data_IF_585409422754
#
_entry.id   IF_585409422754
#
_cell.length_a   1.000
_cell.length_b   1.000
_cell.length_c   1.000
_cell.angle_alpha   90.00
_cell.angle_beta   90.00
_cell.angle_gamma   90.00
#
_symmetry.space_group_name_H-M   'P 1'
#
loop_
_entity.id
_entity.type
_entity.pdbx_description
1 polymer ?
#
# COMPACT_ATOMS: atom_id res chain seq x y z
N UNK A 1 10.82 2.59 24.09
CA UNK A 1 10.54 3.23 25.08
C UNK A 1 9.76 2.01 25.74
N UNK A 2 10.43 1.94 27.36
CA UNK A 2 9.79 0.74 28.38
C UNK A 2 8.20 1.64 28.76
N UNK A 3 7.25 0.86 28.60
CA UNK A 3 6.06 0.88 29.67
C UNK A 3 5.63 0.20 30.63
N UNK A 4 6.16 -0.03 31.91
CA UNK A 4 5.76 -0.73 33.21
C UNK A 4 4.23 0.13 33.82
N UNK A 5 3.08 -1.07 32.91
CA UNK A 5 1.86 -1.49 33.77
C UNK A 5 1.43 -2.15 34.89
N UNK A 6 0.90 -1.75 35.64
CA UNK A 6 0.74 -1.94 36.99
C UNK A 6 -0.79 -2.57 37.10
N UNK A 7 -1.55 -3.17 37.04
CA UNK A 7 -2.85 -3.77 38.04
C UNK A 7 -2.97 -4.39 39.09
N UNK A 8 -3.14 -4.05 40.67
CA UNK A 8 -3.31 -4.95 41.91
C UNK A 8 -1.64 -5.49 42.14
N UNK A 9 -1.49 -6.52 41.79
CA UNK A 9 -0.30 -7.58 42.14
C UNK A 9 0.20 -7.97 40.91
N UNK A 10 -0.28 -7.46 39.74
CA UNK A 10 -0.08 -8.10 38.12
C UNK A 10 1.10 -7.15 37.56
N UNK A 11 1.87 -7.20 37.02
CA UNK A 11 2.93 -6.23 36.13
C UNK A 11 2.56 -6.81 34.57
N UNK A 12 2.53 -5.79 33.89
CA UNK A 12 3.02 -6.24 32.21
C UNK A 12 4.20 -4.97 32.17
N UNK A 13 5.32 -5.41 31.29
CA UNK A 13 6.17 -4.62 30.56
C UNK A 13 6.16 -4.50 29.03
N UNK A 14 5.83 -3.38 28.31
CA UNK A 14 6.06 -3.44 26.82
C UNK A 14 7.43 -2.47 26.55
N UNK A 15 7.87 -2.80 25.14
CA UNK A 15 8.33 -1.72 24.44
C UNK A 15 7.03 -1.36 23.39
N UNK A 16 7.33 -0.08 23.65
CA UNK A 16 6.92 1.09 23.05
C UNK A 16 7.60 1.52 21.63
N UNK A 17 7.29 1.80 20.60
CA UNK A 17 6.04 1.45 19.87
C UNK A 17 5.85 0.10 19.44
N UNK A 18 4.39 -0.66 20.30
CA UNK A 18 4.04 -2.46 19.45
C UNK A 18 2.75 -2.11 19.19
N UNK A 19 2.20 -3.14 18.64
CA UNK A 19 1.22 -3.26 17.32
C UNK A 19 -0.18 -3.51 18.39
N UNK A 20 -1.18 -2.71 17.66
CA UNK A 20 -2.59 -2.73 18.53
C UNK A 20 -2.50 -4.46 19.40
N UNK A 21 -2.66 -5.31 18.75
CA UNK A 21 -2.69 -6.61 19.20
C UNK A 21 -1.73 -7.47 20.10
N UNK A 22 -0.18 -6.72 20.12
CA UNK A 22 0.44 -7.21 21.23
C UNK A 22 0.21 -6.09 22.58
N UNK A 23 0.15 -5.17 22.12
CA UNK A 23 -0.69 -3.95 23.37
C UNK A 23 -1.91 -4.79 24.60
N UNK A 24 -2.78 -5.11 23.21
CA UNK A 24 -4.16 -5.52 24.11
C UNK A 24 -3.81 -6.99 24.63
N UNK A 25 -3.18 -7.93 24.11
CA UNK A 25 -2.92 -9.12 24.72
C UNK A 25 -2.23 -8.82 25.41
N UNK A 26 -0.73 -7.90 25.86
CA UNK A 26 -0.22 -7.93 26.96
C UNK A 26 -1.01 -7.29 28.73
N UNK A 27 -2.09 -6.03 27.79
CA UNK A 27 -2.83 -5.92 28.72
C UNK A 27 -4.13 -6.77 29.34
N UNK A 28 -4.31 -7.73 28.57
CA UNK A 28 -5.34 -9.14 28.75
C UNK A 28 -4.56 -9.76 29.76
N UNK A 29 -3.26 -10.07 29.67
CA UNK A 29 -2.49 -10.84 30.86
C UNK A 29 -2.39 -10.60 32.30
N UNK A 30 -2.51 -9.51 32.44
CA UNK A 30 -2.75 -8.77 33.54
C UNK A 30 -4.05 -8.06 33.73
N UNK A 31 -5.23 -8.85 33.24
CA UNK A 31 -7.17 -8.75 33.13
C UNK A 31 -6.99 -7.35 32.83
N UNK A 32 -6.69 -6.62 32.23
CA UNK A 32 -6.94 -5.30 31.88
C UNK A 32 -7.63 -5.36 30.51
N UNK A 33 -8.85 -4.73 30.58
CA UNK A 33 -9.66 -5.51 28.73
C UNK A 33 -10.29 -4.05 28.54
N UNK A 34 -9.47 -2.82 29.79
CA UNK A 34 -9.43 -1.26 28.70
C UNK A 34 -8.89 -1.33 27.65
N UNK A 35 -9.01 -0.72 26.50
CA UNK A 35 -8.21 -0.64 25.15
C UNK A 35 -7.47 0.46 25.64
N UNK A 36 -6.40 0.27 25.14
CA UNK A 36 -5.09 1.55 25.29
C UNK A 36 -5.15 2.86 25.56
N UNK A 37 -5.96 3.23 24.07
CA UNK A 37 -6.61 4.78 23.56
C UNK A 37 -7.21 5.28 24.78
N UNK A 38 -7.67 5.14 26.35
CA UNK A 38 -8.60 5.27 27.04
C UNK A 38 -7.60 5.07 28.61
N UNK A 39 -6.41 4.50 28.73
CA UNK A 39 -5.36 3.75 30.01
C UNK A 39 -4.87 5.40 29.72
N UNK A 40 -5.11 6.05 31.33
CA UNK A 40 -3.67 7.49 31.72
C UNK A 40 -2.73 7.08 31.13
N UNK A 41 -1.85 7.88 30.63
CA UNK A 41 -0.54 8.01 31.57
C UNK A 41 -0.35 8.07 33.38
N UNK A 42 -0.59 7.72 33.99
CA UNK A 42 -0.36 7.90 35.38
C UNK A 42 0.23 6.69 36.09
N UNK A 43 0.73 7.32 37.41
CA UNK A 43 1.26 6.58 38.51
C UNK A 43 0.68 7.02 39.91
N UNK A 44 -0.80 7.46 40.29
CA UNK A 44 -1.22 7.86 41.53
C UNK A 44 -1.62 6.54 42.35
N UNK A 45 -1.55 6.95 43.29
CA UNK A 45 -1.74 5.51 44.10
C UNK A 45 -3.13 5.45 44.45
N UNK A 46 -3.87 6.06 43.81
CA UNK A 46 -5.66 5.75 43.58
C UNK A 46 -6.07 5.20 42.15
N UNK A 47 -5.15 5.02 41.29
CA UNK A 47 -5.39 4.65 39.79
C UNK A 47 -5.73 3.28 40.12
N UNK A 48 -6.61 2.83 39.25
CA UNK A 48 -7.24 1.25 39.15
C UNK A 48 -6.14 0.48 38.00
N UNK A 49 -5.24 1.15 37.22
CA UNK A 49 -4.37 1.00 35.88
C UNK A 49 -3.24 1.92 35.99
N UNK A 50 -2.07 1.86 36.53
CA UNK A 50 -0.87 2.75 37.09
C UNK A 50 -0.19 2.25 35.15
N UNK A 51 0.76 3.15 34.97
CA UNK A 51 1.63 3.15 33.80
C UNK A 51 3.11 4.26 34.24
N UNK A 52 4.39 3.43 34.06
CA UNK A 52 5.15 4.19 34.60
C UNK A 52 5.82 4.19 32.72
N UNK A 53 6.12 5.02 32.18
CA UNK A 53 7.18 5.28 30.88
C UNK A 53 8.44 5.28 31.26
N UNK A 54 9.48 4.90 30.79
CA UNK A 54 11.29 5.34 30.56
C UNK A 54 11.34 4.79 29.02
N UNK A 55 11.98 6.71 28.85
CA UNK A 55 12.45 6.35 27.14
C UNK A 55 14.11 6.33 27.87
N UNK A 56 14.58 5.99 26.35
CA UNK A 56 16.42 5.15 26.36
C UNK A 56 17.09 6.09 25.17
N UNK A 57 16.26 6.63 24.55
CA UNK A 57 16.70 8.09 23.44
C UNK A 57 16.74 9.66 24.01
N UNK A 58 17.08 9.98 23.28
CA UNK A 58 17.04 11.55 23.25
C UNK A 58 15.37 12.16 22.81
N UNK A 59 15.18 11.65 22.03
CA UNK A 59 13.54 11.56 21.83
C UNK A 59 12.20 11.21 22.88
N UNK A 60 12.75 9.95 23.16
CA UNK A 60 12.04 9.17 23.79
C UNK A 60 12.11 9.67 25.41
N UNK A 61 13.31 10.32 25.65
CA UNK A 61 13.45 11.27 27.19
C UNK A 61 12.39 12.55 27.09
N UNK A 62 12.57 13.04 25.77
CA UNK A 62 11.56 14.21 25.71
C UNK A 62 10.07 14.02 25.49
N UNK A 63 9.75 13.19 24.88
CA UNK A 63 8.43 12.70 24.80
C UNK A 63 7.80 12.38 26.10
N UNK A 64 8.34 11.59 27.36
CA UNK A 64 8.01 10.96 28.26
C UNK A 64 8.07 12.09 29.35
N UNK A 65 8.73 13.38 29.33
CA UNK A 65 8.72 14.80 29.85
C UNK A 65 7.58 15.66 29.85
N UNK A 66 7.09 15.23 28.23
CA UNK A 66 5.54 15.75 27.75
C UNK A 66 4.43 15.16 28.04
N UNK A 67 4.19 13.93 28.76
CA UNK A 67 3.31 13.19 28.99
C UNK A 67 2.70 13.91 29.98
N UNK A 68 1.02 13.83 30.21
CA UNK A 68 0.73 13.91 31.64
C UNK A 68 -0.33 12.71 31.78
N UNK A 69 -1.15 12.88 32.90
CA UNK A 69 -2.39 12.01 33.06
C UNK A 69 -3.72 11.70 32.26
N UNK A 70 -3.47 13.35 30.94
CA UNK A 70 -4.82 13.36 30.40
C UNK A 70 -4.09 12.41 29.18
N UNK A 71 -2.66 12.59 29.06
CA UNK A 71 -2.39 11.67 27.72
C UNK A 71 -2.88 9.74 27.94
N UNK A 72 -3.07 9.31 27.25
CA UNK A 72 -3.45 8.05 26.99
C UNK A 72 -1.80 6.76 26.56
N UNK A 73 -1.97 6.12 27.04
CA UNK A 73 -0.84 4.82 26.62
C UNK A 73 -0.81 4.29 25.08
N UNK A 74 -2.12 4.50 24.24
CA UNK A 74 -2.13 4.84 23.05
C UNK A 74 -1.95 5.63 22.32
N UNK A 75 -1.72 6.99 23.01
CA UNK A 75 -1.69 7.85 22.37
C UNK A 75 0.05 8.40 22.34
N UNK A 76 0.46 7.98 23.37
CA UNK A 76 1.99 7.64 23.46
C UNK A 76 2.76 6.53 22.64
N UNK A 77 1.84 5.05 22.74
CA UNK A 77 2.17 4.06 21.36
C UNK A 77 2.28 5.07 20.13
N UNK A 78 0.82 5.53 19.53
CA UNK A 78 1.25 6.06 18.39
C UNK A 78 2.29 7.31 17.77
N UNK A 79 2.62 7.80 18.79
CA UNK A 79 3.51 9.12 18.68
C UNK A 79 5.08 8.39 18.55
N UNK A 80 5.29 7.45 19.50
CA UNK A 80 6.30 6.85 19.09
C UNK A 80 6.38 5.86 17.66
N UNK A 81 5.05 5.49 17.18
CA UNK A 81 5.41 4.47 15.95
C UNK A 81 5.43 5.74 14.70
N UNK A 82 4.37 6.78 14.71
CA UNK A 82 4.71 7.50 13.75
C UNK A 82 6.43 8.03 13.69
N UNK A 83 7.28 8.49 14.72
CA UNK A 83 8.57 9.01 14.83
C UNK A 83 9.42 7.79 14.03
N UNK A 84 8.99 6.40 14.46
CA UNK A 84 9.90 5.15 14.02
C UNK A 84 9.75 5.07 12.22
N UNK A 85 8.92 5.43 11.89
CA UNK A 85 8.32 5.65 10.61
C UNK A 85 8.72 6.10 9.67
N UNK A 86 9.43 7.86 10.23
CA UNK A 86 10.30 8.54 9.71
C UNK A 86 11.55 8.11 9.41
N UNK A 87 12.03 8.05 7.94
CA UNK A 87 13.30 8.04 7.29
C UNK A 87 14.33 9.06 8.31
N UNK A 88 15.68 8.31 8.41
CA UNK A 88 16.57 8.77 9.03
C UNK A 88 17.03 10.19 8.51
N UNK A 89 16.88 11.00 7.53
CA UNK A 89 16.78 12.46 6.94
C UNK A 89 15.60 13.41 7.60
N UNK A 90 14.75 12.60 7.92
CA UNK A 90 13.24 13.80 8.09
C UNK A 90 13.49 13.62 10.00
N UNK A 91 14.01 12.67 10.34
CA UNK A 91 14.23 12.56 12.07
C UNK A 91 15.36 13.59 12.56
N UNK A 92 16.38 13.77 11.68
CA UNK A 92 17.26 14.46 12.07
C UNK A 92 17.00 15.78 11.58
N UNK A 93 16.15 16.11 10.68
CA UNK A 93 15.38 17.53 10.63
C UNK A 93 14.49 17.96 11.50
N UNK A 94 13.88 16.37 12.21
CA UNK A 94 12.58 17.23 13.33
C UNK A 94 13.78 17.10 14.47
N UNK A 95 14.81 16.62 14.49
CA UNK A 95 15.37 16.75 15.84
C UNK A 95 15.88 18.42 15.84
N UNK A 96 16.32 18.49 15.06
CA UNK A 96 16.70 20.21 14.71
C UNK A 96 15.86 21.04 15.07
N UNK A 97 14.28 20.90 14.46
CA UNK A 97 13.36 21.70 14.83
C UNK A 97 12.79 21.46 16.12
N UNK A 98 12.84 20.39 16.86
CA UNK A 98 12.67 20.49 18.24
C UNK A 98 13.68 20.97 19.34
N UNK A 99 14.84 21.50 18.67
CA UNK A 99 15.92 21.80 19.26
C UNK A 99 15.57 23.45 19.40
N UNK A 100 15.33 24.20 17.91
CA UNK A 100 14.64 25.59 18.08
C UNK A 100 13.26 25.58 18.79
N UNK A 101 12.64 24.82 18.58
CA UNK A 101 10.88 24.82 18.92
C UNK A 101 10.47 24.14 20.04
N UNK A 102 10.96 23.32 21.12
CA UNK A 102 10.40 22.44 21.83
C UNK A 102 9.15 22.65 21.69
N UNK A 103 7.99 21.24 21.63
CA UNK A 103 6.73 20.89 22.06
C UNK A 103 6.80 21.52 23.34
N UNK A 104 5.51 22.11 24.02
CA UNK A 104 4.99 22.51 25.13
C UNK A 104 3.87 21.38 25.61
N UNK A 105 3.59 19.83 24.57
CA UNK A 105 2.82 19.48 24.93
C UNK A 105 3.19 17.55 24.05
N UNK A 106 2.41 16.81 24.73
CA UNK A 106 2.52 15.58 23.33
C UNK A 106 1.87 15.54 22.31
N UNK A 107 0.60 16.39 22.45
CA UNK A 107 -0.14 16.56 21.27
C UNK A 107 0.71 17.80 20.20
N UNK A 108 1.21 18.74 20.25
CA UNK A 108 1.97 19.44 20.22
C UNK A 108 3.47 18.26 18.80
N UNK A 109 4.34 17.92 19.93
CA UNK A 109 4.95 16.96 19.58
C UNK A 109 4.53 15.88 18.24
N UNK A 110 3.40 15.37 18.55
CA UNK A 110 2.17 14.69 17.45
C UNK A 110 2.19 15.34 16.02
N UNK A 111 1.65 16.41 16.57
CA UNK A 111 1.18 17.47 15.29
C UNK A 111 3.04 17.95 14.59
N UNK A 112 4.08 17.93 15.49
CA UNK A 112 5.46 18.23 14.74
C UNK A 112 5.74 16.84 14.30
N UNK A 113 6.22 15.65 14.92
CA UNK A 113 6.63 14.53 13.53
C UNK A 113 5.21 14.07 12.25
N UNK A 114 4.34 14.61 12.62
CA UNK A 114 2.97 14.45 11.73
C UNK A 114 3.77 15.78 10.32
N UNK A 115 4.00 16.18 10.81
CA UNK A 115 4.58 17.68 9.82
C UNK A 115 5.87 17.17 8.95
N UNK A 116 6.49 16.31 9.51
CA UNK A 116 7.94 15.48 8.64
C UNK A 116 7.30 14.18 8.28
N UNK A 117 6.22 13.71 7.96
CA UNK A 117 5.73 12.65 7.87
C UNK A 117 6.05 12.92 6.13
N UNK A 118 6.81 11.90 5.52
CA UNK A 118 6.56 12.35 4.06
C UNK A 118 5.35 12.01 3.50
N UNK A 119 5.00 13.22 2.86
CA UNK A 119 3.81 13.18 2.05
C UNK A 119 4.23 12.90 0.65
N UNK A 120 3.46 11.70 0.34
CA UNK A 120 3.48 10.57 -0.69
C UNK A 120 2.56 11.38 -1.49
N UNK A 121 2.72 11.19 -2.60
CA UNK A 121 1.62 11.31 -4.36
C UNK A 121 1.71 10.34 -4.42
N UNK A 122 0.60 9.84 -5.36
CA UNK A 122 -0.29 8.71 -6.07
C UNK A 122 -0.05 9.14 -7.33
N UNK A 123 0.30 8.17 -8.09
CA UNK A 123 -0.13 8.38 -9.69
C UNK A 123 -0.34 7.33 -10.13
N UNK A 124 -1.51 7.00 -11.08
CA UNK A 124 -2.37 5.90 -11.40
C UNK A 124 -1.86 5.73 -12.92
N UNK A 125 -1.02 5.06 -13.13
CA UNK A 125 -0.99 3.95 -14.73
C UNK A 125 -1.94 3.41 -15.52
N UNK A 126 -2.44 3.13 -16.39
CA UNK A 126 -2.95 2.33 -17.04
C UNK A 126 -3.12 1.72 -18.28
N UNK A 127 -2.98 0.52 -18.81
CA UNK A 127 -2.50 0.04 -20.28
C UNK A 127 -3.47 -1.29 -20.33
N UNK A 128 -3.78 -1.63 -22.04
CA UNK A 128 -4.69 -2.13 -22.19
C UNK A 128 -4.28 -3.67 -21.92
N UNK A 129 -5.19 -4.51 -21.46
CA UNK A 129 -5.22 -6.08 -21.46
C UNK A 129 -6.12 -6.45 -22.34
N UNK A 130 -5.50 -7.92 -22.33
CA UNK A 130 -6.23 -9.55 -23.38
C UNK A 130 -6.09 -10.03 -22.99
N UNK A 131 -7.39 -10.86 -23.44
CA UNK A 131 -7.49 -12.35 -22.66
C UNK A 131 -7.60 -13.83 -24.09
N UNK A 132 -6.58 -14.66 -23.74
CA UNK A 132 -6.93 -15.52 -24.44
C UNK A 132 -8.13 -17.01 -23.90
N UNK A 133 -9.01 -17.24 -24.32
CA UNK A 133 -9.88 -18.63 -24.12
C UNK A 133 -9.80 -19.88 -24.94
N UNK A 134 -9.28 -20.71 -24.32
CA UNK A 134 -9.63 -22.12 -24.75
C UNK A 134 -10.71 -22.81 -23.63
N UNK A 135 -11.63 -22.98 -24.83
CA UNK A 135 -13.03 -23.64 -24.47
C UNK A 135 -13.00 -25.58 -24.53
N UNK A 136 -13.95 -25.93 -23.86
CA UNK A 136 -14.21 -27.14 -23.80
C UNK A 136 -14.58 -27.61 -25.32
N UNK A 137 -14.03 -28.68 -25.87
CA UNK A 137 -14.49 -29.81 -26.71
C UNK A 137 -15.78 -30.29 -26.64
N UNK A 138 -16.94 -31.03 -27.58
CA UNK A 138 -18.02 -31.78 -27.20
C UNK A 138 -17.50 -33.02 -26.28
N UNK A 139 -16.39 -33.01 -26.20
CA UNK A 139 -15.69 -34.37 -25.32
C UNK A 139 -15.54 -34.00 -23.79
N UNK A 140 -15.43 -32.69 -23.38
CA UNK A 140 -15.18 -32.16 -22.39
C UNK A 140 -13.46 -31.68 -22.31
N UNK A 141 -12.46 -32.14 -23.32
CA UNK A 141 -10.94 -31.77 -23.47
C UNK A 141 -11.17 -30.29 -24.01
N UNK A 142 -10.06 -29.66 -23.64
CA UNK A 142 -9.44 -28.24 -24.29
C UNK A 142 -9.33 -27.99 -25.32
N UNK A 143 -10.15 -27.33 -26.11
CA UNK A 143 -9.61 -27.44 -27.68
C UNK A 143 -8.50 -25.89 -27.77
N UNK A 144 -7.29 -26.43 -27.77
CA UNK A 144 -6.03 -25.53 -27.73
C UNK A 144 -6.03 -25.08 -29.15
N UNK A 145 -6.74 -25.53 -30.22
CA UNK A 145 -6.74 -24.62 -31.62
C UNK A 145 -7.67 -23.50 -31.91
N UNK A 146 -8.84 -23.53 -30.65
CA UNK A 146 -9.71 -22.51 -30.10
C UNK A 146 -9.24 -21.10 -29.56
N UNK A 147 -8.23 -20.67 -29.67
CA UNK A 147 -7.82 -19.45 -28.82
C UNK A 147 -8.29 -18.30 -29.14
N UNK A 148 -9.54 -17.39 -28.81
CA UNK A 148 -9.75 -16.71 -29.27
C UNK A 148 -9.47 -15.63 -28.30
N UNK A 149 -8.41 -14.88 -29.18
CA UNK A 149 -8.27 -13.31 -28.24
C UNK A 149 -8.87 -12.26 -28.18
N UNK A 150 -9.68 -11.83 -26.86
CA UNK A 150 -10.57 -11.33 -26.68
C UNK A 150 -9.98 -10.03 -25.78
N UNK A 151 -10.54 -8.72 -25.96
CA UNK A 151 -10.13 -7.76 -25.18
C UNK A 151 -10.70 -7.59 -24.03
N UNK A 152 -10.29 -6.39 -23.10
CA UNK A 152 -10.76 -5.90 -21.87
C UNK A 152 -12.22 -5.92 -21.65
N UNK A 153 -12.93 -5.40 -22.85
CA UNK A 153 -14.53 -5.56 -22.74
C UNK A 153 -15.17 -7.10 -21.89
N UNK A 154 -14.30 -7.89 -23.01
CA UNK A 154 -14.64 -9.16 -22.33
C UNK A 154 -14.04 -9.57 -20.93
N UNK A 155 -12.88 -9.26 -20.91
CA UNK A 155 -12.14 -9.59 -19.69
C UNK A 155 -13.07 -8.87 -18.22
N UNK A 156 -13.43 -7.64 -18.51
CA UNK A 156 -14.56 -7.34 -17.60
C UNK A 156 -15.54 -8.05 -17.01
N UNK A 157 -15.95 -8.72 -17.70
CA UNK A 157 -17.53 -9.44 -16.99
C UNK A 157 -16.18 -10.96 -16.18
N UNK A 158 -15.28 -11.01 -16.26
CA UNK A 158 -14.22 -11.90 -15.05
C UNK A 158 -13.77 -10.98 -14.33
N UNK A 159 -13.52 -9.29 -14.04
CA UNK A 159 -12.52 -8.52 -13.72
C UNK A 159 -12.23 -9.22 -11.83
N UNK A 160 -13.10 -9.70 -10.95
CA UNK A 160 -13.31 -10.25 -9.58
C UNK A 160 -12.22 -11.60 -10.17
N UNK A 161 -12.72 -12.73 -10.70
CA UNK A 161 -11.48 -13.78 -11.43
C UNK A 161 -10.38 -13.20 -11.44
N UNK A 162 -9.79 -12.61 -12.16
CA UNK A 162 -8.47 -12.25 -13.01
C UNK A 162 -7.81 -11.30 -11.68
N UNK A 163 -8.47 -10.65 -10.75
CA UNK A 163 -7.77 -9.94 -9.69
C UNK A 163 -7.11 -10.84 -8.51
N UNK A 164 -8.45 -11.95 -8.16
CA UNK A 164 -8.13 -12.77 -7.05
C UNK A 164 -7.15 -13.76 -8.09
N UNK A 165 -7.28 -14.33 -8.99
CA UNK A 165 -5.55 -14.39 -9.70
C UNK A 165 -4.42 -13.89 -9.57
N UNK A 166 -4.10 -12.92 -9.79
CA UNK A 166 -3.08 -11.97 -9.96
C UNK A 166 -2.55 -11.33 -8.13
N UNK A 167 -3.85 -11.74 -7.49
CA UNK A 167 -3.40 -11.45 -5.77
C UNK A 167 -2.90 -12.75 -5.36
N UNK A 168 -3.26 -13.55 -6.03
CA UNK A 168 -2.87 -14.92 -5.72
C UNK A 168 -1.40 -15.91 -6.13
N UNK A 169 -1.27 -14.95 -7.31
CA UNK A 169 -0.35 -14.97 -8.02
C UNK A 169 1.06 -14.24 -7.48
N UNK A 170 0.84 -12.56 -6.62
CA UNK A 170 1.74 -11.96 -5.95
C UNK A 170 1.52 -12.18 -4.60
N UNK A 171 1.13 -12.73 -4.32
CA UNK A 171 0.95 -12.86 -2.78
C UNK A 171 2.06 -13.65 -1.90
N UNK A 172 2.79 -14.37 -2.03
CA UNK A 172 4.27 -14.57 -2.05
C UNK A 172 5.69 -14.07 -2.20
N UNK A 173 5.38 -13.16 -3.00
CA UNK A 173 6.28 -11.68 -3.67
C UNK A 173 6.18 -10.71 -2.33
N UNK A 174 7.34 -10.71 -1.12
CA UNK A 174 7.10 -9.60 -0.19
C UNK A 174 8.23 -8.48 -0.85
N UNK A 175 9.08 -8.70 -2.16
CA UNK A 175 9.52 -7.61 -2.39
C UNK A 175 8.69 -6.71 -3.09
N UNK A 176 8.88 -5.06 -3.01
CA UNK A 176 7.99 -4.34 -4.29
C UNK A 176 8.50 -3.78 -5.18
N UNK A 177 7.79 -3.86 -6.60
CA UNK A 177 8.06 -3.80 -8.25
C UNK A 177 9.49 -2.42 -8.39
N UNK A 178 9.03 -1.85 -6.77
CA UNK A 178 9.94 -0.53 -6.93
C UNK A 178 11.36 -1.04 -6.99
N UNK A 179 11.43 -2.11 -6.81
CA UNK A 179 13.06 -2.65 -6.19
C UNK A 179 13.74 -2.75 -7.87
N UNK A 180 12.75 -3.32 -8.57
CA UNK A 180 13.44 -3.66 -9.68
C UNK A 180 13.80 -2.37 -10.46
N UNK A 181 12.66 -1.12 -10.52
CA UNK A 181 12.96 0.26 -11.14
C UNK A 181 14.67 0.27 -11.41
N UNK A 182 14.86 0.43 -12.38
CA UNK A 182 16.23 0.74 -12.77
C UNK A 182 16.93 1.77 -13.76
N UNK A 183 15.81 2.94 -13.14
CA UNK A 183 15.61 4.10 -14.32
C UNK A 183 16.85 4.97 -13.45
N UNK A 184 16.62 6.35 -14.02
CA UNK A 184 17.87 7.57 -12.87
C UNK A 184 17.91 7.42 -11.94
N UNK A 185 18.57 8.17 -11.33
CA UNK A 185 19.18 7.69 -9.77
C UNK A 185 17.86 8.63 -9.24
N UNK A 186 17.41 9.53 -9.39
CA UNK A 186 16.57 10.89 -9.37
C UNK A 186 15.06 10.21 -9.75
N UNK A 187 14.82 9.68 -10.52
CA UNK A 187 13.48 8.52 -10.77
C UNK A 187 13.38 7.29 -9.40
N UNK A 188 14.52 6.81 -9.59
CA UNK A 188 14.77 5.89 -8.00
C UNK A 188 14.56 6.26 -6.96
N UNK A 189 15.21 7.73 -6.45
CA UNK A 189 14.64 8.38 -5.22
C UNK A 189 13.23 8.72 -5.01
N UNK A 190 12.66 8.83 -5.75
CA UNK A 190 10.96 9.15 -5.76
C UNK A 190 9.99 8.21 -5.53
N UNK A 191 10.67 7.47 -6.60
CA UNK A 191 9.48 5.77 -6.47
C UNK A 191 9.62 4.82 -5.33
N UNK A 192 8.61 5.28 -4.43
CA UNK A 192 7.80 4.27 -3.30
C UNK A 192 7.73 3.44 -3.33
N UNK A 193 6.72 2.92 -4.35
CA UNK A 193 6.13 1.63 -4.35
C UNK A 193 5.11 1.44 -5.71
N UNK A 194 5.38 0.73 -6.75
CA UNK A 194 4.95 0.27 -8.00
C UNK A 194 3.80 -0.96 -7.93
N UNK A 195 2.61 -1.34 -7.73
CA UNK A 195 1.71 -2.07 -7.57
C UNK A 195 1.12 -2.27 -8.13
N UNK A 196 1.22 -3.16 -9.33
CA UNK A 196 -0.16 -3.98 -10.61
C UNK A 196 -0.87 -4.07 -9.53
N UNK A 197 -2.26 -4.23 -10.65
CA UNK A 197 -3.69 -3.98 -10.37
C UNK A 197 -4.70 -4.08 -11.45
N UNK A 198 -5.27 -4.39 -11.53
CA UNK A 198 -6.63 -3.95 -12.71
C UNK A 198 -7.55 -3.49 -12.19
N UNK A 199 -8.24 -2.66 -12.61
CA UNK A 199 -9.48 -1.06 -13.02
C UNK A 199 -10.62 -1.19 -14.15
N UNK A 200 -11.87 -1.41 -14.02
CA UNK A 200 -12.89 -1.53 -15.17
C UNK A 200 -13.29 -0.09 -15.31
N UNK A 201 -13.06 0.37 -16.44
CA UNK A 201 -13.53 1.67 -16.98
C UNK A 201 -14.50 1.56 -18.13
N UNK A 202 -15.73 2.21 -18.10
CA UNK A 202 -17.04 2.06 -19.01
C UNK A 202 -16.81 1.01 -19.41
N UNK A 203 -17.38 -0.24 -18.26
CA UNK A 203 -17.59 -1.45 -18.62
C UNK A 203 -15.62 -2.31 -19.86
N UNK A 204 -14.95 -1.88 -20.27
CA UNK A 204 -13.17 -2.40 -20.28
C UNK A 204 -12.45 -2.50 -19.22
N UNK A 205 -11.71 -3.54 -18.88
CA UNK A 205 -11.03 -3.80 -18.08
C UNK A 205 -9.64 -3.29 -18.39
N UNK A 206 -8.69 -2.71 -17.45
CA UNK A 206 -7.25 -2.13 -17.92
C UNK A 206 -6.57 -2.49 -17.02
N UNK A 207 -5.07 -2.92 -16.95
CA UNK A 207 -4.03 -3.30 -15.86
C UNK A 207 -3.92 -1.83 -15.89
N UNK A 208 -3.62 -1.56 -14.41
CA UNK A 208 -3.75 -0.50 -13.50
C UNK A 208 -2.05 -0.47 -12.88
N UNK A 209 -1.17 0.19 -12.87
CA UNK A 209 0.20 0.75 -11.86
C UNK A 209 -0.19 1.69 -10.85
N UNK A 210 -0.09 1.34 -9.83
CA UNK A 210 -0.36 2.34 -8.27
C UNK A 210 0.79 3.23 -8.44
N UNK A 211 1.83 3.76 -8.54
CA UNK A 211 2.80 4.48 -8.30
C UNK A 211 2.35 5.39 -7.09
N UNK A 212 3.53 5.02 -5.64
CA UNK A 212 3.55 5.83 -4.85
C UNK A 212 4.85 6.60 -4.90
N UNK A 213 4.74 7.47 -4.48
CA UNK A 213 6.06 8.90 -4.89
C UNK A 213 6.22 9.44 -3.54
N UNK A 214 7.99 10.28 -3.38
CA UNK A 214 7.88 11.24 -2.41
C UNK A 214 7.21 12.81 -3.55
N UNK A 215 7.52 12.82 -4.71
CA UNK A 215 7.23 13.79 -5.16
C UNK A 215 6.91 13.61 -6.23
N UNK A 216 6.38 14.56 -7.19
CA UNK A 216 5.79 13.85 -8.35
C UNK A 216 7.15 13.96 -9.66
N UNK A 217 7.05 12.90 -10.57
CA UNK A 217 8.01 12.78 -11.68
C UNK A 217 8.29 13.59 -13.27
N UNK A 218 9.42 14.10 -13.63
CA UNK A 218 9.59 15.40 -14.28
C UNK A 218 8.79 13.75 -15.58
N UNK A 219 8.41 15.16 -16.66
CA UNK A 219 8.11 14.28 -17.93
C UNK A 219 9.15 13.09 -18.11
N UNK A 220 10.45 13.36 -18.25
CA UNK A 220 11.85 12.22 -18.08
C UNK A 220 11.82 11.15 -17.72
N UNK A 221 11.73 11.53 -16.46
CA UNK A 221 10.96 10.51 -14.90
C UNK A 221 10.04 9.50 -15.41
N UNK A 222 9.18 10.44 -15.90
CA UNK A 222 7.57 9.26 -16.36
C UNK A 222 7.75 8.45 -17.42
N UNK A 223 8.26 8.97 -18.48
CA UNK A 223 8.70 8.38 -19.75
C UNK A 223 9.76 7.23 -19.17
N UNK A 224 10.44 7.12 -18.10
CA UNK A 224 11.35 5.88 -18.10
C UNK A 224 10.58 5.02 -17.04
N UNK A 225 9.85 5.48 -16.16
CA UNK A 225 8.52 4.35 -15.53
C UNK A 225 7.35 3.86 -16.63
N UNK A 226 7.03 4.65 -17.78
CA UNK A 226 5.87 4.12 -18.72
C UNK A 226 7.23 2.99 -19.85
N UNK A 227 7.99 3.22 -19.79
CA UNK A 227 9.38 2.06 -20.41
C UNK A 227 9.23 1.00 -19.24
N UNK A 228 9.27 0.97 -18.08
CA UNK A 228 9.76 0.02 -17.30
C UNK A 228 8.48 -1.06 -17.12
N UNK A 229 7.62 -0.16 -16.93
CA UNK A 229 5.89 -0.59 -16.86
C UNK A 229 5.77 -1.92 -18.05
N UNK A 230 5.93 -0.97 -19.09
CA UNK A 230 6.07 -1.73 -20.62
C UNK A 230 6.56 -2.99 -20.55
N UNK A 231 8.02 -2.82 -20.49
CA UNK A 231 9.11 -3.95 -19.64
C UNK A 231 8.58 -4.94 -19.37
N UNK A 232 8.05 -4.89 -18.00
CA UNK A 232 7.27 -5.54 -16.92
C UNK A 232 5.86 -6.41 -17.16
N UNK A 233 5.20 -5.65 -18.32
CA UNK A 233 3.81 -6.19 -19.00
C UNK A 233 4.58 -7.04 -19.91
N UNK A 234 5.26 -6.55 -20.97
CA UNK A 234 5.70 -7.63 -21.75
C UNK A 234 6.77 -8.65 -21.63
N UNK A 235 7.25 -8.68 -20.07
CA UNK A 235 7.92 -10.11 -19.71
C UNK A 235 7.98 -9.63 -18.17
N UNK A 236 8.71 -10.82 -18.02
CA UNK A 236 8.95 -10.72 -16.04
C UNK A 236 7.53 -11.43 -15.61
N UNK A 237 6.85 -9.91 -14.94
CA UNK A 237 5.72 -10.41 -14.02
C UNK A 237 4.42 -10.78 -15.38
N UNK A 238 4.48 -10.03 -16.58
CA UNK A 238 3.39 -10.33 -17.53
C UNK A 238 3.20 -11.68 -17.90
N UNK A 239 4.76 -12.21 -18.63
CA UNK A 239 4.36 -13.70 -18.73
C UNK A 239 4.17 -14.22 -17.43
N UNK A 240 4.43 -14.19 -16.31
CA UNK A 240 4.16 -14.63 -15.23
C UNK A 240 3.20 -15.12 -15.06
N UNK A 241 2.06 -13.88 -14.99
CA UNK A 241 0.37 -13.41 -14.95
C UNK A 241 0.03 -14.70 -15.93
N UNK A 242 0.54 -14.59 -16.97
CA UNK A 242 -0.06 -15.05 -18.45
C UNK A 242 -0.06 -16.76 -18.09
N UNK A 243 1.15 -17.27 -17.28
CA UNK A 243 0.64 -18.51 -17.33
C UNK A 243 -0.18 -19.27 -16.12
N UNK A 244 -0.92 -18.33 -15.49
CA UNK A 244 -1.91 -18.21 -14.44
C UNK A 244 -3.41 -18.90 -14.99
N UNK A 245 -3.70 -19.90 -15.07
CA UNK A 245 -5.13 -20.47 -15.32
C UNK A 245 -6.22 -20.27 -15.03
N UNK A 246 -7.13 -18.98 -15.58
CA UNK A 246 -8.46 -18.77 -14.65
C UNK A 246 -9.61 -20.01 -14.98
N UNK A 247 -10.18 -20.79 -14.15
CA UNK A 247 -11.19 -21.81 -14.97
C UNK A 247 -12.28 -20.54 -15.39
N UNK A 248 -13.10 -21.01 -16.36
CA UNK A 248 -14.47 -20.19 -16.74
C UNK A 248 -15.51 -20.91 -17.09
N UNK A 249 -16.72 -21.41 -17.50
CA UNK A 249 -18.07 -21.68 -17.31
C UNK A 249 -17.41 -22.68 -18.67
N UNK A 250 -16.78 -22.11 -19.75
CA UNK A 250 -16.52 -22.72 -20.88
C UNK A 250 -15.07 -23.08 -20.92
N UNK A 251 -14.59 -22.83 -20.64
CA UNK A 251 -13.22 -23.28 -20.81
C UNK A 251 -12.17 -22.59 -19.64
N UNK A 252 -10.68 -22.22 -20.44
CA UNK A 252 -9.94 -22.16 -19.40
C UNK A 252 -9.34 -20.71 -20.19
N UNK A 253 -9.32 -19.31 -19.71
CA UNK A 253 -9.20 -18.28 -19.75
C UNK A 253 -7.46 -17.50 -19.28
N UNK A 254 -6.53 -17.47 -19.66
CA UNK A 254 -5.41 -16.80 -19.49
C UNK A 254 -5.12 -15.36 -19.86
N UNK A 255 -4.61 -14.66 -18.96
CA UNK A 255 -4.55 -12.69 -19.15
C UNK A 255 -3.27 -12.09 -19.76
N UNK A 256 -3.13 -11.02 -20.80
CA UNK A 256 -1.74 -10.87 -21.19
C UNK A 256 -2.09 -9.59 -20.84
N UNK A 257 -1.01 -8.89 -20.30
CA UNK A 257 -0.84 -7.60 -19.58
C UNK A 257 0.05 -6.62 -20.82
N UNK A 258 0.01 -7.31 -21.63
CA UNK A 258 0.91 -6.99 -23.16
C UNK A 258 0.64 -7.50 -24.83
N UNK A 259 0.66 -6.65 -25.48
CA UNK A 259 0.41 -7.14 -26.73
C UNK A 259 1.40 -6.45 -27.82
N UNK A 260 1.71 -6.99 -28.59
CA UNK A 260 2.57 -6.47 -29.96
C UNK A 260 1.18 -5.23 -30.95
N UNK A 261 0.41 -5.48 -30.21
CA UNK A 261 -0.36 -4.40 -31.71
C UNK A 261 -0.32 -2.74 -31.53
N UNK A 262 -0.69 -2.11 -32.46
CA UNK A 262 -0.55 -0.67 -32.50
C UNK A 262 -1.72 -0.28 -31.30
N UNK A 263 -2.30 -1.05 -30.60
CA UNK A 263 -3.26 -0.28 -29.46
C UNK A 263 -2.99 -0.54 -28.19
N UNK A 264 -1.00 -0.56 -27.86
CA UNK A 264 -0.26 -0.91 -26.52
C UNK A 264 -0.50 0.19 -26.36
N UNK A 265 -0.55 0.39 -25.17
CA UNK A 265 -0.30 2.12 -24.48
C UNK A 265 0.08 1.86 -22.35
N UNK A 266 0.88 2.84 -22.39
CA UNK A 266 0.86 2.67 -21.12
C UNK A 266 0.94 4.49 -20.61
N UNK A 267 -0.61 5.09 -19.83
CA UNK A 267 -1.09 6.50 -20.16
C UNK A 267 -1.26 6.82 -18.18
N UNK A 268 -0.70 7.85 -18.12
CA UNK A 268 -1.08 8.25 -16.53
C UNK A 268 -2.34 8.78 -16.80
N UNK A 269 -2.85 8.91 -15.33
CA UNK A 269 -4.66 9.59 -15.48
C UNK A 269 -4.89 10.60 -16.54
N UNK A 270 -4.23 11.49 -16.20
CA UNK A 270 -4.60 12.79 -17.20
C UNK A 270 -4.69 12.27 -18.70
N UNK A 271 -3.56 11.57 -19.17
CA UNK A 271 -3.80 11.23 -20.54
C UNK A 271 -4.84 9.92 -21.05
N UNK A 272 -5.05 9.21 -20.05
CA UNK A 272 -6.67 8.28 -19.96
C UNK A 272 -7.19 9.05 -19.57
N UNK A 273 -7.70 9.78 -19.13
CA UNK A 273 -9.24 10.69 -18.94
C UNK A 273 -9.26 11.24 -20.13
N UNK A 274 -8.16 11.64 -21.49
CA UNK A 274 -8.44 12.40 -22.20
C UNK A 274 -8.61 11.34 -23.51
N UNK A 275 -8.76 9.94 -23.33
CA UNK A 275 -8.84 9.20 -24.48
C UNK A 275 -10.61 9.23 -24.59
N UNK A 276 -10.97 9.16 -26.30
CA UNK A 276 -12.54 8.96 -26.61
C UNK A 276 -12.80 7.68 -25.95
N UNK A 277 -13.44 7.78 -25.19
CA UNK A 277 -14.09 6.11 -24.49
C UNK A 277 -15.58 6.46 -25.37
N UNK A 278 -14.94 4.97 -26.14
CA UNK A 278 -15.42 4.83 -27.44
C UNK A 278 -17.19 4.62 -26.88
N UNK A 279 -18.33 6.01 -27.29
CA UNK A 279 -19.59 5.51 -27.20
C UNK A 279 -20.06 4.94 -27.86
N UNK A 280 -20.54 3.18 -28.00
CA UNK A 280 -20.90 2.16 -28.48
C UNK A 280 -21.39 3.26 -29.91
N UNK A 281 -20.76 2.08 -31.37
CA UNK A 281 -21.72 2.66 -32.54
C UNK A 281 -23.25 2.16 -32.73
N UNK A 282 -23.66 3.46 -32.61
CA UNK A 282 -24.87 3.46 -32.83
C UNK A 282 -24.92 2.70 -34.44
N UNK A 283 -25.59 1.44 -34.49
CA UNK A 283 -25.94 1.12 -36.06
C UNK A 283 -26.99 1.77 -36.67
N UNK A 284 -26.63 2.99 -37.18
CA UNK A 284 -27.03 3.80 -37.89
C UNK A 284 -28.17 3.00 -39.19
N UNK A 285 -29.34 3.01 -38.96
CA UNK A 285 -30.33 2.07 -40.24
C UNK A 285 -29.71 2.36 -41.50
N UNK A 286 -30.18 1.25 -42.06
CA UNK A 286 -30.84 1.55 -43.87
C UNK A 286 -31.26 -0.16 -43.35
#
# INVERSE_FOLDING_TARGET
>A
MKAIITRNDQTAILELPTSRMELAGSLSRIGVRTPAYIIPCSDEEEDYIKVKLFGESDFENELTALVTPKDSLGSVNTALDLYRELPQTQKEKLKAELSQNPPDSLSSLCRKVMDFQPKYVTEDYYFPLTVSVYEYNEYGDLDYDSDCELDGRFANDYADEIKAMFDAYTASDDTDMAEYFDGSNSAVAKIKSLKWDVESFDGVLFGRVRATLTEPLTEDEEAELKEFITGQNSDGLGEGAEQQDIRIPDGIMNVHFWNSGDNYFVRNSDEFSEMPHTHGMTMGGM
#
